data_IF_328873749136
#
_entry.id   IF_328873749136
#
_cell.length_a   1.000
_cell.length_b   1.000
_cell.length_c   1.000
_cell.angle_alpha   90.00
_cell.angle_beta   90.00
_cell.angle_gamma   90.00
#
_symmetry.space_group_name_H-M   'P 1'
#
loop_
_entity.id
_entity.type
_entity.pdbx_description
1 polymer ?
#
# COMPACT_ATOMS: atom_id res chain seq x y z
N UNK A 1 -2.70 -22.64 -19.31
CA UNK A 1 -1.81 -22.11 -19.22
C UNK A 1 -1.85 -20.80 -17.85
N UNK A 2 -0.27 -21.24 -17.32
CA UNK A 2 -0.63 -20.33 -15.76
C UNK A 2 -0.72 -18.73 -15.80
N UNK A 3 -1.20 -18.50 -14.75
CA UNK A 3 -1.79 -16.84 -14.63
C UNK A 3 -0.85 -16.55 -14.36
N UNK A 4 -0.60 -14.96 -15.31
CA UNK A 4 0.91 -14.20 -14.56
C UNK A 4 0.96 -13.83 -12.91
N UNK A 5 1.54 -13.56 -12.32
CA UNK A 5 1.55 -13.52 -10.62
C UNK A 5 2.48 -12.27 -10.66
N UNK A 6 1.62 -11.43 -9.64
CA UNK A 6 2.36 -10.24 -8.93
C UNK A 6 2.42 -10.08 -7.49
N UNK A 7 3.78 -9.77 -7.05
CA UNK A 7 3.86 -9.86 -5.54
C UNK A 7 4.03 -8.20 -5.67
N UNK A 8 3.39 -7.95 -4.11
CA UNK A 8 3.53 -6.10 -3.89
C UNK A 8 4.34 -6.44 -2.66
N UNK A 9 4.87 -5.91 -2.27
CA UNK A 9 5.36 -6.04 -0.80
C UNK A 9 5.66 -5.00 0.03
N UNK A 10 5.06 -4.89 0.87
CA UNK A 10 3.91 -3.53 2.24
C UNK A 10 2.81 -3.17 1.35
N UNK A 11 2.12 -2.96 2.74
CA UNK A 11 0.90 -2.34 2.52
C UNK A 11 0.13 -0.76 3.15
N UNK A 12 1.13 -0.11 2.75
CA UNK A 12 1.33 1.26 2.89
C UNK A 12 0.86 1.98 1.46
N UNK A 13 0.77 3.39 1.86
CA UNK A 13 -0.43 3.78 0.59
C UNK A 13 0.60 3.30 -0.58
N UNK A 14 1.92 3.20 -0.68
CA UNK A 14 1.95 3.26 -2.29
C UNK A 14 1.55 1.62 -2.59
N UNK A 15 1.68 0.48 -1.68
CA UNK A 15 1.47 -0.72 -2.16
C UNK A 15 0.01 -0.74 -2.26
N UNK A 16 -0.95 -0.09 -1.43
CA UNK A 16 -2.33 -0.14 -1.56
C UNK A 16 -3.19 0.30 -2.67
N UNK A 17 -2.59 1.74 -3.26
CA UNK A 17 -2.56 2.46 -4.51
C UNK A 17 -2.20 1.69 -5.72
N UNK A 18 -0.95 0.96 -5.76
CA UNK A 18 -0.88 -0.37 -6.66
C UNK A 18 -1.41 -1.17 -6.97
N UNK A 19 -2.14 -2.48 -5.75
CA UNK A 19 -2.84 -2.97 -5.78
C UNK A 19 -4.17 -2.56 -6.35
N UNK A 20 -4.36 -1.46 -6.15
CA UNK A 20 -5.92 -1.16 -6.45
C UNK A 20 -5.83 -1.34 -8.50
N UNK A 21 -4.57 -0.65 -8.70
CA UNK A 21 -4.57 -0.12 -10.01
C UNK A 21 -3.94 -1.52 -11.22
N UNK A 22 -3.71 -2.52 -9.98
CA UNK A 22 -3.47 -3.81 -10.77
C UNK A 22 -4.31 -4.79 -11.34
N UNK A 23 -5.21 -4.16 -9.88
CA UNK A 23 -6.43 -5.42 -10.40
C UNK A 23 -7.35 -4.94 -11.28
N UNK A 24 -7.67 -3.37 -11.32
CA UNK A 24 -8.23 -3.44 -12.14
C UNK A 24 -7.45 -2.85 -14.15
N UNK A 25 -6.15 -3.38 -14.08
CA UNK A 25 -5.35 -3.15 -15.44
C UNK A 25 -4.94 -4.33 -15.75
N UNK A 26 -4.75 -5.39 -14.98
CA UNK A 26 -4.02 -6.70 -15.21
C UNK A 26 -5.36 -7.96 -14.72
N UNK A 27 -5.82 -7.89 -15.51
CA UNK A 27 -7.23 -8.92 -15.61
C UNK A 27 -6.48 -10.26 -16.04
N UNK A 28 -6.63 -10.86 -15.22
CA UNK A 28 -6.14 -12.56 -15.26
C UNK A 28 -5.30 -12.79 -14.56
N UNK A 29 -4.72 -12.14 -13.65
CA UNK A 29 -3.47 -11.78 -12.90
C UNK A 29 -3.42 -12.33 -11.60
N UNK A 30 -2.98 -12.87 -10.88
CA UNK A 30 -2.78 -13.52 -9.38
C UNK A 30 -2.08 -12.20 -8.88
N UNK A 31 -2.42 -11.33 -8.09
CA UNK A 31 -1.87 -10.49 -7.08
C UNK A 31 -1.99 -10.79 -5.81
N UNK A 32 -1.01 -10.48 -5.11
CA UNK A 32 -0.75 -10.54 -3.82
C UNK A 32 -0.02 -9.17 -3.14
N UNK A 33 -0.67 -8.74 -2.32
CA UNK A 33 -0.08 -7.70 -1.34
C UNK A 33 0.60 -8.27 -0.10
N UNK A 34 1.77 -8.31 0.68
CA UNK A 34 2.17 -8.83 1.72
C UNK A 34 2.62 -7.76 2.77
N UNK A 35 2.35 -7.61 3.53
CA UNK A 35 2.60 -6.92 4.39
C UNK A 35 2.99 -7.50 5.62
N UNK A 36 4.09 -7.19 6.13
CA UNK A 36 4.66 -7.51 7.85
C UNK A 36 4.21 -7.60 8.67
N UNK A 37 3.20 -6.41 9.09
CA UNK A 37 2.40 -6.42 10.06
C UNK A 37 0.99 -6.97 9.94
N UNK A 38 0.06 -6.56 11.12
CA UNK A 38 -1.45 -7.09 11.44
C UNK A 38 -2.21 -6.19 10.59
N UNK A 39 -1.62 -5.01 9.81
CA UNK A 39 -2.67 -3.59 9.66
C UNK A 39 -1.85 -2.96 8.19
N UNK A 40 -2.60 -2.07 7.76
CA UNK A 40 -2.43 -1.68 6.19
C UNK A 40 -1.95 -0.15 6.53
N UNK A 41 -1.46 0.42 7.99
CA UNK A 41 -0.88 1.38 8.05
C UNK A 41 -0.01 2.32 7.39
N UNK A 42 1.02 1.11 7.24
CA UNK A 42 2.54 1.31 7.17
C UNK A 42 3.27 2.04 7.57
N UNK A 43 3.78 3.68 7.28
CA UNK A 43 4.81 4.12 8.05
C UNK A 43 3.55 5.14 8.93
N UNK A 44 2.30 5.14 8.93
CA UNK A 44 1.34 5.70 9.75
C UNK A 44 0.85 5.19 11.11
N UNK A 45 1.27 3.71 10.92
CA UNK A 45 1.08 2.87 12.35
C UNK A 45 1.77 3.40 13.89
N UNK A 46 2.80 3.86 13.38
CA UNK A 46 3.75 4.02 14.93
C UNK A 46 4.09 5.52 14.60
N UNK A 47 3.60 6.47 14.93
CA UNK A 47 4.00 7.90 15.02
C UNK A 47 4.36 8.09 16.08
N UNK A 48 5.19 9.36 16.62
CA UNK A 48 5.81 9.75 17.32
C UNK A 48 4.61 10.58 18.09
N UNK A 49 4.68 11.03 19.14
CA UNK A 49 3.67 12.07 20.16
C UNK A 49 3.67 13.43 19.40
N UNK A 50 2.56 14.19 18.62
CA UNK A 50 2.73 15.24 17.76
C UNK A 50 3.26 14.93 16.65
N UNK A 51 3.31 13.94 16.05
CA UNK A 51 3.97 13.78 14.53
C UNK A 51 2.15 14.29 13.90
N UNK A 52 2.65 15.11 12.91
CA UNK A 52 1.91 15.71 12.00
C UNK A 52 2.69 15.63 10.43
N UNK A 53 1.97 15.43 9.40
CA UNK A 53 2.47 15.32 7.79
C UNK A 53 3.11 16.48 7.75
N UNK A 54 4.01 16.38 7.21
CA UNK A 54 4.41 17.89 6.54
C UNK A 54 4.17 18.25 5.43
N UNK A 55 3.21 17.68 5.11
CA UNK A 55 2.04 18.13 4.03
C UNK A 55 1.40 18.48 4.18
N UNK A 56 0.37 18.46 5.27
CA UNK A 56 -0.79 19.18 5.91
C UNK A 56 0.03 20.68 7.26
N UNK A 57 1.32 20.53 7.61
CA UNK A 57 1.57 21.55 8.43
C UNK A 57 1.22 23.34 7.13
N UNK A 58 1.60 22.75 6.32
CA UNK A 58 1.64 24.38 5.28
C UNK A 58 0.01 24.15 4.54
N UNK A 59 -0.70 23.81 4.88
CA UNK A 59 -1.79 23.71 4.30
C UNK A 59 -3.50 24.61 5.03
N UNK A 60 -3.09 25.18 6.52
CA UNK A 60 -4.01 25.38 7.39
C UNK A 60 -3.51 26.60 8.00
#
# INVERSE_FOLDING_TARGET
>A
MSAKRLAIIGAGSSGLVTLKHAIERLPGWEIVCFEKGSTTVGRWGNPYPGFVSTSTKYTT
#
